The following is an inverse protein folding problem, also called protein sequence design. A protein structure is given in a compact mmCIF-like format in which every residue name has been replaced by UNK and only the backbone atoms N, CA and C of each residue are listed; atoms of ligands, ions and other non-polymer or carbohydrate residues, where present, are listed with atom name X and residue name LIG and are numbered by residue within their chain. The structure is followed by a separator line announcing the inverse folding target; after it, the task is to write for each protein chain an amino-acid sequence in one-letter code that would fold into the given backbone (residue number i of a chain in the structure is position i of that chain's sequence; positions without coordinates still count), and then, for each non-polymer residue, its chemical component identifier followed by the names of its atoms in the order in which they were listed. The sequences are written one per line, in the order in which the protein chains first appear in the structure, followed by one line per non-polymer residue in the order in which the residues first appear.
data_IF_954021471484
#
_entry.id   IF_954021471484
#
_cell.length_a   1.000
_cell.length_b   1.000
_cell.length_c   1.000
_cell.angle_alpha   90.00
_cell.angle_beta   90.00
_cell.angle_gamma   90.00
#
_symmetry.space_group_name_H-M   'P 1'
#
loop_
_entity.id
_entity.type
_entity.pdbx_description
1 polymer ?
#
# COMPACT_ATOMS: atom_id res chain seq x y z
N UNK A 1 -13.95 36.71 5.01
CA UNK A 1 -13.79 35.11 4.71
C UNK A 1 -13.15 34.51 5.65
N UNK A 2 -11.88 34.61 6.41
CA UNK A 2 -10.71 33.80 6.81
C UNK A 2 -11.31 33.53 7.80
N UNK A 3 -12.23 34.54 8.77
CA UNK A 3 -12.52 34.18 9.99
C UNK A 3 -13.84 33.27 9.96
N UNK A 4 -14.28 33.01 8.74
CA UNK A 4 -15.73 31.86 9.03
C UNK A 4 -15.00 30.73 8.41
N UNK A 5 -13.41 30.16 7.69
CA UNK A 5 -13.32 29.31 7.79
C UNK A 5 -12.84 28.76 8.74
N UNK A 6 -11.86 29.22 9.78
CA UNK A 6 -11.56 29.19 11.26
C UNK A 6 -13.17 28.82 11.78
N UNK A 7 -13.65 29.54 11.73
CA UNK A 7 -14.95 29.11 12.99
C UNK A 7 -15.64 27.73 12.26
N UNK A 8 -15.38 27.18 11.18
CA UNK A 8 -16.13 26.37 10.85
C UNK A 8 -14.78 24.66 10.90
N UNK A 9 -13.42 25.14 11.18
CA UNK A 9 -12.53 23.97 11.53
C UNK A 9 -12.81 23.99 13.14
N UNK A 10 -13.09 25.35 14.08
CA UNK A 10 -13.08 24.74 15.23
C UNK A 10 -14.69 24.16 15.54
N UNK A 11 -15.59 24.48 15.05
CA UNK A 11 -16.81 24.09 14.57
C UNK A 11 -16.52 21.92 14.57
N UNK A 12 -16.10 21.77 13.91
CA UNK A 12 -15.89 20.57 13.36
C UNK A 12 -15.50 19.69 14.97
N UNK A 13 -13.99 20.81 15.35
CA UNK A 13 -13.83 19.89 16.51
C UNK A 13 -14.84 19.64 18.06
N UNK A 14 -15.54 21.22 17.59
CA UNK A 14 -17.10 21.30 18.75
C UNK A 14 -17.92 19.95 19.07
N UNK A 15 -18.06 19.33 17.99
CA UNK A 15 -19.00 18.62 17.36
C UNK A 15 -18.56 17.05 17.87
N UNK A 16 -18.88 16.18 19.22
CA UNK A 16 -18.42 15.37 19.85
C UNK A 16 -17.91 14.47 18.81
N UNK A 17 -19.25 13.84 17.92
CA UNK A 17 -18.96 12.81 16.78
C UNK A 17 -18.15 13.31 15.23
N UNK A 18 -17.87 14.37 15.44
CA UNK A 18 -17.26 14.58 13.97
C UNK A 18 -15.35 14.87 14.82
N UNK A 19 -15.46 15.22 16.27
CA UNK A 19 -13.76 15.22 16.60
C UNK A 19 -13.77 13.76 16.81
N UNK A 20 -14.51 12.63 17.51
CA UNK A 20 -14.01 11.40 17.41
C UNK A 20 -13.60 10.64 16.17
N UNK A 21 -14.28 11.24 14.58
CA UNK A 21 -14.01 10.40 13.20
C UNK A 21 -12.64 11.08 13.28
N UNK A 22 -12.53 12.36 13.39
CA UNK A 22 -11.15 13.17 13.16
C UNK A 22 -9.79 12.27 13.88
N UNK A 23 -10.36 12.05 15.57
CA UNK A 23 -9.27 11.50 16.47
C UNK A 23 -9.02 9.91 15.18
N UNK A 24 -10.09 9.14 15.18
CA UNK A 24 -10.08 7.92 14.23
C UNK A 24 -9.17 7.91 13.15
N UNK A 25 -9.86 8.73 12.23
CA UNK A 25 -8.89 8.82 11.40
C UNK A 25 -6.97 9.21 11.38
N UNK A 26 -6.88 10.21 12.21
CA UNK A 26 -5.61 10.57 12.65
C UNK A 26 -4.70 9.45 13.49
N UNK A 27 -5.28 8.30 13.63
CA UNK A 27 -4.89 7.63 14.65
C UNK A 27 -4.23 6.48 14.02
N UNK A 28 -5.44 6.06 12.65
CA UNK A 28 -5.13 5.20 11.59
C UNK A 28 -4.59 5.42 10.77
N UNK A 29 -4.25 6.64 10.32
CA UNK A 29 -2.71 7.48 9.44
C UNK A 29 -1.69 7.32 10.20
N UNK A 30 -1.72 7.59 11.84
CA UNK A 30 -0.31 7.33 12.80
C UNK A 30 0.03 5.64 12.64
N UNK A 31 -0.80 4.89 12.27
CA UNK A 31 -0.93 3.49 12.42
C UNK A 31 -0.02 3.10 10.55
N UNK A 32 -0.89 3.75 9.29
CA UNK A 32 0.03 3.75 8.45
C UNK A 32 1.20 4.10 8.14
N UNK A 33 1.73 5.23 8.92
CA UNK A 33 3.25 5.70 8.95
C UNK A 33 3.69 4.81 9.50
N UNK A 34 3.55 4.23 10.56
CA UNK A 34 4.00 3.14 11.27
C UNK A 34 4.80 1.97 10.11
N UNK A 35 3.49 1.46 9.68
CA UNK A 35 3.31 0.03 8.54
C UNK A 35 4.69 0.49 7.58
N UNK A 36 5.22 2.18 6.97
CA UNK A 36 5.67 2.79 6.22
C UNK A 36 7.08 2.70 6.83
N UNK A 37 7.19 2.31 8.18
CA UNK A 37 8.91 2.64 8.70
C UNK A 37 9.12 1.27 8.90
N UNK A 38 8.77 0.40 9.53
CA UNK A 38 8.77 -1.54 9.88
C UNK A 38 9.17 -1.99 8.61
N UNK A 39 10.52 -2.07 8.53
CA UNK A 39 11.34 -2.84 8.07
C UNK A 39 11.16 -3.93 7.85
N UNK A 40 10.96 -5.03 6.86
CA UNK A 40 11.45 -6.75 6.81
C UNK A 40 12.58 -7.06 7.22
N UNK A 41 12.12 -8.25 8.29
CA UNK A 41 13.59 -8.67 8.81
C UNK A 41 14.86 -9.45 7.79
N UNK A 42 15.60 -9.26 7.76
CA UNK A 42 16.42 -9.32 6.47
C UNK A 42 17.18 -8.66 5.41
N UNK A 43 16.60 -7.60 5.34
CA UNK A 43 16.60 -6.67 4.19
C UNK A 43 17.19 -4.94 4.85
N UNK A 44 18.71 -4.92 4.01
CA UNK A 44 19.15 -3.68 4.35
C UNK A 44 18.33 -2.50 4.26
N UNK A 45 17.71 -1.87 4.39
CA UNK A 45 16.59 -0.71 3.59
C UNK A 45 17.27 0.35 4.16
N UNK A 46 18.57 0.60 4.74
CA UNK A 46 19.50 1.74 4.84
C UNK A 46 20.29 2.02 3.32
N UNK A 47 20.88 0.92 2.84
CA UNK A 47 21.16 1.16 1.44
C UNK A 47 20.02 1.86 0.53
N UNK A 48 19.13 0.69 0.57
CA UNK A 48 18.19 1.20 -0.56
C UNK A 48 17.34 3.06 -0.15
N UNK A 49 17.55 3.28 1.18
CA UNK A 49 17.26 4.77 1.45
C UNK A 49 18.13 5.51 0.75
N UNK A 50 19.52 5.11 1.36
CA UNK A 50 20.65 5.92 0.56
C UNK A 50 20.65 5.79 -1.11
N UNK A 51 20.77 5.07 -1.60
CA UNK A 51 20.13 4.99 -3.27
C UNK A 51 19.43 5.71 -3.56
N UNK A 52 18.12 6.01 -3.03
CA UNK A 52 17.28 6.91 -3.12
C UNK A 52 16.88 8.41 -3.30
N UNK A 53 17.85 8.95 -2.32
CA UNK A 53 18.22 9.87 -1.89
C UNK A 53 19.30 10.50 -2.48
N UNK A 54 20.08 10.04 -2.34
CA UNK A 54 21.22 9.82 -4.47
C UNK A 54 20.16 10.31 -5.85
N UNK A 55 19.71 9.01 -5.78
CA UNK A 55 18.83 9.55 -7.27
C UNK A 55 18.18 10.69 -7.45
N UNK A 56 17.82 11.06 -6.38
CA UNK A 56 16.43 12.24 -6.25
C UNK A 56 16.97 13.68 -7.01
N UNK A 57 18.48 13.79 -6.71
CA UNK A 57 19.33 14.87 -7.45
C UNK A 57 18.95 14.84 -9.08
N UNK A 58 18.74 13.93 -9.53
CA UNK A 58 19.17 13.37 -10.83
C UNK A 58 17.39 13.73 -11.21
N UNK A 59 16.35 13.66 -10.82
CA UNK A 59 14.83 13.79 -11.38
C UNK A 59 13.72 12.82 -11.21
N UNK A 60 12.57 12.89 -11.49
CA UNK A 60 11.46 11.99 -11.22
C UNK A 60 11.45 10.64 -11.70
N UNK A 61 12.46 9.51 -11.20
CA UNK A 61 12.33 8.14 -11.78
C UNK A 61 10.60 7.57 -11.66
N UNK A 62 10.40 6.42 -12.25
CA UNK A 62 8.84 5.86 -11.92
C UNK A 62 9.08 5.30 -11.06
N UNK A 63 10.74 5.00 -10.35
CA UNK A 63 10.01 4.50 -9.45
C UNK A 63 10.24 4.88 -7.48
N UNK A 64 10.48 6.78 -8.08
CA UNK A 64 10.24 7.65 -7.07
C UNK A 64 9.16 8.38 -7.15
N UNK A 65 8.04 7.79 -7.94
CA UNK A 65 6.92 8.12 -8.38
C UNK A 65 5.92 6.53 -7.47
N UNK A 66 6.50 5.57 -7.89
CA UNK A 66 5.80 4.18 -7.00
C UNK A 66 6.40 4.39 -5.58
N UNK A 67 7.55 5.35 -4.96
CA UNK A 67 7.59 5.41 -3.59
C UNK A 67 6.99 6.51 -3.09
N UNK A 68 6.34 7.35 -3.92
CA UNK A 68 5.09 8.32 -3.40
C UNK A 68 3.75 7.65 -3.02
N UNK A 69 3.60 7.24 -3.94
CA UNK A 69 1.99 6.07 -3.77
C UNK A 69 2.44 5.22 -2.51
N UNK A 70 3.58 4.36 -2.41
CA UNK A 70 4.05 3.76 -1.14
C UNK A 70 3.99 4.71 0.11
N UNK A 71 4.04 6.29 0.47
CA UNK A 71 4.26 6.91 1.15
C UNK A 71 6.06 6.66 1.81
N UNK A 72 6.65 6.00 0.50
CA UNK A 72 8.02 5.82 1.09
C UNK A 72 8.66 4.51 1.75
N UNK A 73 7.25 3.48 1.78
CA UNK A 73 7.88 2.09 2.28
C UNK A 73 8.63 1.34 1.65
N UNK A 74 8.76 1.93 0.03
CA UNK A 74 9.53 1.14 -0.37
C UNK A 74 10.75 1.64 -0.44
N UNK A 75 11.09 2.60 -0.40
CA UNK A 75 12.58 3.29 0.23
C UNK A 75 13.06 2.43 1.40
N UNK A 76 12.50 1.98 2.33
CA UNK A 76 12.63 1.66 3.89
C UNK A 76 12.64 0.06 3.57
N UNK A 77 12.62 -0.71 2.67
CA UNK A 77 12.06 -2.04 2.60
C UNK A 77 11.14 -2.14 3.50
N UNK A 78 10.15 -1.54 3.97
CA UNK A 78 8.82 -1.53 4.89
C UNK A 78 8.02 -2.35 4.39
N UNK A 79 7.65 -3.34 5.49
CA UNK A 79 5.99 -4.40 5.53
C UNK A 79 5.15 -3.25 4.38
N UNK A 80 5.17 -2.26 4.31
CA UNK A 80 4.01 -1.43 3.47
C UNK A 80 4.65 -0.97 2.43
N UNK A 81 5.81 -1.67 1.92
CA UNK A 81 6.04 -1.53 0.02
C UNK A 81 4.88 -1.73 -0.78
N UNK A 82 4.32 -3.14 -1.20
CA UNK A 82 3.93 -2.61 -2.09
C UNK A 82 2.38 -1.49 -1.91
N UNK A 83 2.31 -1.12 -0.59
CA UNK A 83 1.44 0.35 -0.80
C UNK A 83 -0.08 -0.21 -0.70
N UNK A 84 -1.49 0.29 -1.14
CA UNK A 84 -2.54 0.15 -1.31
C UNK A 84 -2.76 0.13 -2.72
N UNK A 85 -1.44 -0.15 -4.02
CA UNK A 85 -1.80 -0.52 -4.84
C UNK A 85 -2.58 -1.84 -5.37
N UNK A 86 -2.14 -2.73 -4.83
CA UNK A 86 -2.66 -4.13 -5.39
C UNK A 86 -4.19 -4.03 -5.23
N UNK A 87 -4.60 -3.15 -4.36
CA UNK A 87 -5.88 -3.26 -4.13
C UNK A 87 -6.74 -1.91 -4.85
N UNK A 88 -6.15 -1.63 -5.31
CA UNK A 88 -6.76 -0.40 -6.15
C UNK A 88 -6.44 -1.18 -7.60
N UNK A 89 -5.20 -1.74 -8.44
CA UNK A 89 -5.45 -2.38 -9.64
C UNK A 89 -6.54 -4.07 -9.30
N UNK A 90 -6.18 -4.22 -8.44
CA UNK A 90 -7.71 -5.10 -8.18
C UNK A 90 -9.43 -4.75 -8.68
N UNK A 91 -9.54 -3.82 -8.07
CA UNK A 91 -10.86 -2.80 -7.80
C UNK A 91 -10.72 -2.54 -9.30
N UNK A 92 -9.69 -1.86 -9.82
CA UNK A 92 -10.21 -1.46 -11.27
C UNK A 92 -10.34 -2.61 -12.17
N UNK A 93 -9.68 -3.66 -12.03
CA UNK A 93 -9.97 -5.09 -12.43
C UNK A 93 -11.32 -5.64 -12.66
N UNK A 94 -12.01 -5.71 -11.64
CA UNK A 94 -13.20 -6.09 -11.11
C UNK A 94 -14.14 -5.31 -12.37
N UNK A 95 -13.99 -3.48 -11.53
CA UNK A 95 -14.74 -2.97 -12.64
C UNK A 95 -14.59 -3.11 -14.00
N UNK A 96 -13.96 -3.11 -14.43
CA UNK A 96 -13.36 -3.35 -16.13
C UNK A 96 -14.08 -5.05 -16.31
N UNK A 97 -14.29 -5.68 -15.64
CA UNK A 97 -14.76 -7.05 -16.02
C UNK A 97 -15.89 -7.03 -15.48
N UNK A 98 -16.77 -6.08 -15.41
CA UNK A 98 -18.22 -6.00 -15.06
C UNK A 98 -18.79 -5.34 -16.03
N UNK A 99 -17.92 -4.57 -16.75
CA UNK A 99 -18.35 -3.95 -17.98
C UNK A 99 -18.26 -4.75 -19.24
N UNK A 100 -17.26 -5.44 -19.12
CA UNK A 100 -17.54 -6.88 -20.26
C UNK A 100 -18.18 -8.18 -20.07
N UNK A 101 -17.95 -8.42 -19.11
CA UNK A 101 -18.62 -10.12 -18.57
C UNK A 101 -20.18 -9.63 -18.17
N UNK A 102 -21.55 -10.24 -18.71
CA UNK A 102 -22.84 -10.01 -18.65
C UNK A 102 -23.21 -10.36 -16.91
N UNK A 103 -22.57 -11.40 -16.43
CA UNK A 103 -22.85 -12.42 -15.26
C UNK A 103 -22.62 -11.29 -14.14
N UNK A 104 -21.01 -10.40 -14.31
CA UNK A 104 -20.63 -9.81 -12.96
C UNK A 104 -21.90 -8.28 -13.10
N UNK A 105 -22.12 -7.57 -14.68
CA UNK A 105 -23.10 -6.80 -14.69
C UNK A 105 -24.50 -7.13 -14.16
N UNK A 106 -25.13 -7.96 -14.24
CA UNK A 106 -26.11 -8.56 -13.36
C UNK A 106 -26.31 -8.73 -11.80
N UNK A 107 -25.06 -9.01 -11.34
CA UNK A 107 -24.66 -9.01 -10.05
C UNK A 107 -24.58 -7.71 -9.34
N UNK A 108 -23.91 -6.77 -10.32
CA UNK A 108 -24.01 -5.37 -9.49
C UNK A 108 -25.34 -5.13 -9.56
N UNK A 109 -26.56 -5.30 -10.24
CA UNK A 109 -27.58 -4.77 -10.32
C UNK A 109 -28.64 -5.38 -9.20
N UNK A 110 -27.93 -6.54 -8.46
CA UNK A 110 -28.84 -7.25 -7.62
C UNK A 110 -28.71 -7.20 -6.05
N UNK A 111 -29.89 -6.77 -5.32
CA UNK A 111 -29.36 -6.44 -4.04
C UNK A 111 -28.37 -7.73 -3.39
N UNK A 112 -27.39 -6.60 -2.54
CA UNK A 112 -26.82 -7.55 -1.93
C UNK A 112 -25.48 -7.79 -2.90
N UNK A 113 -25.29 -7.82 -4.38
CA UNK A 113 -24.44 -7.77 -4.82
C UNK A 113 -23.36 -6.80 -5.22
N UNK A 114 -23.24 -5.80 -4.97
CA UNK A 114 -22.42 -5.32 -4.36
C UNK A 114 -21.15 -5.61 -4.14
N UNK A 115 -21.72 -5.98 -2.65
CA UNK A 115 -21.05 -6.48 -1.62
C UNK A 115 -20.20 -8.12 -1.63
N UNK A 116 -20.77 -8.64 -2.85
CA UNK A 116 -20.26 -9.71 -3.66
C UNK A 116 -19.08 -9.51 -4.61
N UNK A 117 -18.94 -7.97 -5.05
CA UNK A 117 -18.09 -7.60 -5.90
C UNK A 117 -16.59 -7.53 -5.33
N UNK A 118 -17.31 -6.48 -3.87
CA UNK A 118 -16.18 -5.83 -3.25
C UNK A 118 -15.25 -7.43 -3.00
N UNK A 119 -16.18 -8.42 -2.36
CA UNK A 119 -15.32 -9.39 -1.78
C UNK A 119 -14.61 -10.44 -2.63
N UNK A 120 -15.24 -9.87 -3.99
CA UNK A 120 -13.88 -10.28 -4.88
C UNK A 120 -12.74 -9.41 -6.04
N UNK A 121 -13.06 -8.66 -5.26
CA UNK A 121 -11.98 -7.67 -5.00
C UNK A 121 -11.12 -7.12 -4.25
N UNK A 122 -11.56 -8.11 -3.01
CA UNK A 122 -10.40 -8.60 -1.65
C UNK A 122 -9.38 -9.54 -2.54
N UNK A 123 -10.01 -10.74 -2.35
CA UNK A 123 -10.01 -12.02 -3.13
C UNK A 123 -8.73 -11.48 -3.79
N UNK A 124 -8.74 -11.02 -5.13
CA UNK A 124 -7.88 -10.39 -6.29
C UNK A 124 -6.81 -9.69 -5.61
N UNK A 125 -7.35 -8.75 -4.50
CA UNK A 125 -6.00 -7.92 -3.87
C UNK A 125 -4.96 -8.88 -3.60
N UNK A 126 -5.47 -10.29 -2.69
CA UNK A 126 -4.52 -11.13 -2.41
C UNK A 126 -3.49 -11.81 -3.05
N UNK A 127 -4.34 -12.28 -4.32
CA UNK A 127 -3.71 -12.98 -5.34
C UNK A 127 -2.45 -11.68 -5.99
N UNK A 128 -3.01 -10.56 -6.32
CA UNK A 128 -2.02 -9.54 -6.77
C UNK A 128 -1.24 -9.08 -5.66
N UNK A 129 -1.43 -9.25 -4.10
CA UNK A 129 -0.12 -9.21 -3.47
C UNK A 129 1.00 -10.39 -3.25
N UNK A 130 0.61 -11.68 -3.48
CA UNK A 130 1.36 -12.54 -3.42
C UNK A 130 1.99 -12.60 -4.89
N UNK A 131 1.27 -12.20 -6.13
CA UNK A 131 2.27 -12.19 -7.00
C UNK A 131 3.32 -11.15 -7.28
N UNK A 132 2.90 -9.61 -6.80
CA UNK A 132 3.33 -8.45 -6.72
C UNK A 132 4.41 -8.52 -5.63
N UNK A 133 4.58 -9.14 -4.74
CA UNK A 133 5.40 -9.72 -3.30
C UNK A 133 6.61 -10.43 -3.95
N UNK A 134 6.69 -11.38 -4.56
CA UNK A 134 7.36 -12.47 -5.18
C UNK A 134 7.93 -11.83 -6.32
N UNK A 135 7.70 -11.10 -6.79
CA UNK A 135 8.02 -9.84 -8.35
C UNK A 135 9.52 -8.94 -7.28
N UNK A 136 8.86 -8.49 -6.55
CA UNK A 136 9.74 -7.26 -5.72
C UNK A 136 10.69 -8.46 -4.56
N UNK A 137 10.01 -9.34 -4.04
CA UNK A 137 11.03 -10.14 -2.96
C UNK A 137 12.28 -10.57 -4.35
N UNK A 138 12.04 -11.37 -5.24
CA UNK A 138 12.97 -11.21 -6.47
C UNK A 138 13.83 -9.95 -6.69
N UNK A 139 13.68 -9.10 -6.78
CA UNK A 139 13.71 -7.97 -7.19
C UNK A 139 15.01 -7.21 -6.55
N UNK A 140 14.47 -6.82 -4.63
CA UNK A 140 15.37 -7.03 -3.70
C UNK A 140 16.08 -7.91 -3.49
N UNK A 141 16.31 -9.12 -3.96
CA UNK A 141 17.86 -10.49 -4.12
C UNK A 141 18.44 -9.58 -5.23
N UNK A 142 18.32 -9.29 -6.30
CA UNK A 142 18.61 -8.48 -7.57
C UNK A 142 18.11 -7.16 -7.42
N UNK A 143 18.78 -6.24 -6.61
CA UNK A 143 18.37 -4.80 -6.65
C UNK A 143 18.78 -4.12 -7.73
N UNK A 144 20.05 -4.37 -8.63
CA UNK A 144 20.21 -3.78 -9.68
C UNK A 144 20.03 -4.21 -11.14
N UNK A 145 19.21 -5.21 -11.23
CA UNK A 145 18.34 -5.18 -12.19
C UNK A 145 16.79 -4.37 -12.32
N UNK A 146 16.73 -4.16 -11.27
CA UNK A 146 15.18 -3.07 -11.16
C UNK A 146 15.17 -1.83 -10.87
N UNK A 147 16.32 -1.35 -9.33
CA UNK A 147 16.84 -0.11 -9.14
C UNK A 147 17.85 0.24 -9.74
N UNK A 148 18.70 -0.33 -10.29
CA UNK A 148 20.45 0.01 -11.28
C UNK A 148 21.66 -0.27 -9.78
N UNK A 149 22.47 0.29 -10.52
CA UNK A 149 23.63 -0.18 -10.25
C UNK A 149 24.30 0.40 -8.98
N UNK A 150 24.94 0.15 -7.98
CA UNK A 150 25.42 0.43 -6.78
C UNK A 150 24.73 0.65 -5.20
N UNK A 151 23.62 -0.46 -5.55
CA UNK A 151 22.73 -0.26 -4.09
C UNK A 151 23.57 -1.56 -3.53
N UNK A 152 24.55 -2.49 -3.99
CA UNK A 152 24.84 -3.21 -3.49
C UNK A 152 23.88 -4.70 -2.97
N UNK A 153 24.13 -5.60 -2.32
CA UNK A 153 23.21 -7.08 -1.32
C UNK A 153 22.21 -6.07 -0.88
N UNK A 154 21.27 -6.40 -0.99
CA UNK A 154 20.31 -5.93 0.35
C UNK A 154 19.45 -7.19 0.93
N UNK A 155 19.78 -8.09 0.66
CA UNK A 155 19.31 -9.48 1.21
C UNK A 155 20.66 -10.10 1.65
N UNK A 156 20.16 -9.92 3.55
CA UNK A 156 21.16 -10.70 4.58
C UNK A 156 21.11 -12.04 4.97
N UNK A 157 20.41 -12.70 3.95
CA UNK A 157 20.25 -13.88 3.99
C UNK A 157 20.46 -15.27 3.32
N UNK A 158 21.14 -16.03 3.57
CA UNK A 158 21.78 -16.95 2.79
C UNK A 158 21.02 -17.77 2.67
N UNK A 159 19.35 -18.18 2.69
CA UNK A 159 18.42 -19.08 2.32
C UNK A 159 17.30 -18.49 1.96
N UNK A 160 17.77 -18.02 0.57
CA UNK A 160 16.54 -17.16 -0.93
C UNK A 160 15.36 -17.54 -0.58
N UNK A 161 15.37 -18.65 -0.29
CA UNK A 161 13.82 -19.39 -0.46
C UNK A 161 13.36 -18.96 0.80
N UNK A 162 13.77 -19.53 2.01
CA UNK A 162 13.56 -18.70 2.94
C UNK A 162 13.06 -17.13 3.02
N UNK A 163 13.98 -16.67 2.61
CA UNK A 163 14.31 -15.06 2.37
C UNK A 163 12.66 -14.27 1.71
N UNK A 164 12.42 -15.38 0.48
CA UNK A 164 11.07 -15.22 -0.30
C UNK A 164 9.48 -14.96 -0.22
N UNK A 165 9.70 -16.63 0.75
CA UNK A 165 8.02 -16.84 1.28
C UNK A 165 8.07 -15.56 2.88
N UNK A 166 9.18 -15.63 2.95
CA UNK A 166 8.96 -14.40 4.74
C UNK A 166 8.63 -13.27 4.12
N UNK A 167 9.54 -12.82 2.78
CA UNK A 167 9.41 -11.37 2.77
C UNK A 167 7.82 -11.26 1.74
N UNK A 168 6.92 -12.06 1.42
CA UNK A 168 5.76 -12.31 0.11
C UNK A 168 4.90 -12.35 1.42
N UNK A 169 5.04 -12.71 2.45
CA UNK A 169 4.15 -13.41 3.39
C UNK A 169 3.80 -11.40 4.22
N UNK A 170 4.92 -11.15 4.70
CA UNK A 170 4.70 -9.27 5.43
C UNK A 170 4.29 -8.82 4.19
N UNK A 171 4.94 -8.36 3.14
CA UNK A 171 3.88 -7.72 2.22
C UNK A 171 2.77 -7.69 1.72
N UNK A 172 2.20 -8.83 1.77
CA UNK A 172 0.78 -9.61 1.20
C UNK A 172 0.08 -9.32 2.47
N UNK A 173 0.48 -9.20 4.17
CA UNK A 173 -0.15 -9.22 5.24
C UNK A 173 -0.35 -7.43 5.26
N UNK A 174 1.04 -6.78 4.96
CA UNK A 174 1.03 -5.47 5.47
C UNK A 174 -0.11 -4.89 4.38
N UNK A 175 -0.22 -5.01 3.30
CA UNK A 175 -0.96 -4.59 2.07
C UNK A 175 -2.18 -5.06 2.74
N UNK A 176 -2.77 -6.10 3.09
CA UNK A 176 -4.31 -6.44 3.78
C UNK A 176 -4.94 -5.39 4.46
N UNK A 177 -3.64 -5.18 5.56
CA UNK A 177 -3.82 -3.97 6.51
C UNK A 177 -4.16 -3.19 6.37
N UNK A 178 -3.39 -2.47 5.38
CA UNK A 178 -3.37 -0.63 5.19
C UNK A 178 -5.02 -0.88 4.59
N UNK A 179 -5.39 -1.85 3.42
CA UNK A 179 -6.92 -2.00 2.94
C UNK A 179 -7.93 -2.51 3.79
N UNK A 180 -7.58 -2.83 4.94
CA UNK A 180 -8.77 -3.07 6.16
C UNK A 180 -8.52 -1.57 6.56
N UNK A 181 -7.43 -1.16 7.42
CA UNK A 181 -7.46 0.72 7.80
C UNK A 181 -8.24 1.85 6.95
N UNK A 182 -8.47 1.09 5.57
CA UNK A 182 -8.88 2.08 4.90
C UNK A 182 -10.52 1.41 5.00
N UNK A 183 -10.36 0.53 4.88
CA UNK A 183 -12.10 0.27 4.75
C UNK A 183 -12.94 0.95 6.31
N UNK A 184 -12.02 0.79 7.46
CA UNK A 184 -12.45 1.07 8.63
C UNK A 184 -12.71 2.91 8.82
N UNK A 185 -11.48 3.05 8.36
CA UNK A 185 -11.92 5.25 8.09
C UNK A 185 -13.20 5.46 6.99
N UNK A 186 -13.49 4.66 6.44
CA UNK A 186 -14.73 4.90 5.47
C UNK A 186 -15.90 4.45 6.24
N UNK A 187 -16.00 3.03 7.32
CA UNK A 187 -17.52 2.86 7.67
C UNK A 187 -17.37 4.02 9.41
N UNK A 188 -16.25 4.63 9.38
CA UNK A 188 -16.68 4.84 10.85
C UNK A 188 -16.27 6.87 10.80
#
# INVERSE_FOLDING_TARGET
MFRSIINTFTNCFRIPELKSRILFTVGILAICRLIAYIRIPGLDGAKLTAFFHAQAEGGASVLGLYSLFTGGALEHCAVGALGIMPYISATIIIQLLTAVVPQLSKLAREEGGRTKIIQYGRYLTLLLCLGQGLVMAIGWERPETIFGNGIGKLVLYDNLWWYRIQTVMFLSTGTMLLMWLGEQITER
#
